data_IF_334231948585
#
_entry.id   IF_334231948585
#
_cell.length_a   1.000
_cell.length_b   1.000
_cell.length_c   1.000
_cell.angle_alpha   90.00
_cell.angle_beta   90.00
_cell.angle_gamma   90.00
#
_symmetry.space_group_name_H-M   'P 1'
#
loop_
_entity.id
_entity.type
_entity.pdbx_description
1 polymer ?
#
# COMPACT_ATOMS: atom_id res chain seq x y z
N UNK A 1 -14.18 9.31 12.43
CA UNK A 1 -12.91 8.92 12.29
C UNK A 1 -12.15 7.76 12.02
N UNK A 2 -11.94 7.17 10.84
CA UNK A 2 -11.10 6.16 10.38
C UNK A 2 -9.93 5.84 10.78
N UNK A 3 -9.76 4.95 11.92
CA UNK A 3 -8.56 4.56 12.38
C UNK A 3 -7.97 3.59 11.03
N UNK A 4 -7.63 4.17 10.43
CA UNK A 4 -6.82 2.89 8.92
C UNK A 4 -5.96 2.46 9.98
N UNK A 5 -5.95 1.17 10.42
CA UNK A 5 -4.96 -0.01 11.03
C UNK A 5 -3.74 -0.09 10.04
N UNK A 6 -2.99 0.65 10.00
CA UNK A 6 -1.74 0.59 9.79
C UNK A 6 -0.90 -1.10 10.31
N UNK A 7 -0.99 -2.45 9.94
CA UNK A 7 -0.26 -3.06 10.76
C UNK A 7 1.18 -3.54 9.50
N UNK A 8 2.25 -2.87 9.93
CA UNK A 8 3.39 -3.88 9.74
C UNK A 8 4.78 -3.37 10.75
N UNK A 9 5.04 -4.41 11.47
CA UNK A 9 6.46 -3.88 12.41
C UNK A 9 7.24 -5.74 11.67
N UNK A 10 7.67 -5.36 10.83
CA UNK A 10 9.08 -6.34 10.55
C UNK A 10 10.06 -6.21 11.15
N UNK A 11 10.06 -7.20 12.24
CA UNK A 11 11.14 -7.07 12.88
C UNK A 11 12.06 -7.99 12.07
N UNK A 12 13.12 -7.51 11.25
CA UNK A 12 14.48 -8.42 11.23
C UNK A 12 15.73 -8.11 12.42
N UNK A 13 15.91 -9.18 12.57
CA UNK A 13 16.99 -9.43 13.73
C UNK A 13 18.38 -8.03 14.03
N UNK A 14 18.24 -7.17 12.89
CA UNK A 14 19.24 -5.66 13.26
C UNK A 14 18.46 -4.51 12.62
N UNK A 15 17.23 -4.68 12.35
CA UNK A 15 16.76 -3.31 12.11
C UNK A 15 15.15 -3.45 12.14
N UNK A 16 14.38 -2.49 12.49
CA UNK A 16 12.61 -2.30 12.53
C UNK A 16 12.64 -1.37 11.59
N UNK A 17 11.52 -1.43 10.57
CA UNK A 17 11.09 -1.04 9.44
C UNK A 17 9.66 -0.48 9.81
N UNK A 18 9.13 0.65 9.76
CA UNK A 18 7.74 0.94 10.18
C UNK A 18 7.23 1.93 8.73
N UNK A 19 6.20 1.76 8.30
CA UNK A 19 5.11 2.62 7.80
C UNK A 19 4.85 3.35 7.98
N UNK A 20 4.26 4.97 7.49
CA UNK A 20 3.43 5.48 7.66
C UNK A 20 2.50 5.85 6.27
N UNK A 21 1.45 6.05 6.75
CA UNK A 21 0.64 6.51 5.37
C UNK A 21 0.54 8.05 5.54
N UNK A 22 1.49 8.93 5.24
CA UNK A 22 1.52 10.64 5.02
C UNK A 22 0.79 11.12 3.87
N UNK A 23 -0.01 10.34 3.14
CA UNK A 23 -1.29 10.85 2.49
C UNK A 23 -2.48 9.78 1.90
N UNK A 24 -3.07 9.92 2.58
CA UNK A 24 -4.34 9.25 2.88
C UNK A 24 -5.44 9.46 1.42
N UNK A 25 -6.16 8.74 0.78
CA UNK A 25 -7.02 8.54 -0.57
C UNK A 25 -8.51 9.11 0.09
N UNK A 26 -9.17 10.15 -0.49
CA UNK A 26 -10.16 11.11 0.17
C UNK A 26 -11.33 10.29 -0.39
N UNK A 27 -10.89 10.24 -2.18
CA UNK A 27 -12.62 9.55 -2.98
C UNK A 27 -11.84 9.22 -4.71
N UNK A 28 -12.78 8.59 -5.17
CA UNK A 28 -12.33 7.80 -6.09
C UNK A 28 -13.90 7.69 -6.95
N UNK A 29 -14.32 7.01 -7.82
CA UNK A 29 -15.26 6.86 -8.33
C UNK A 29 -15.03 5.07 -8.90
N UNK A 30 -16.18 4.35 -8.78
CA UNK A 30 -16.35 3.27 -8.97
C UNK A 30 -16.85 3.13 -10.43
N UNK A 31 -16.09 2.04 -11.26
CA UNK A 31 -16.02 1.98 -12.75
C UNK A 31 -16.77 0.73 -12.93
N UNK A 32 -17.19 -0.06 -12.42
CA UNK A 32 -18.03 -1.33 -13.00
C UNK A 32 -17.44 -2.44 -14.06
N UNK A 33 -17.94 -2.28 -14.91
CA UNK A 33 -17.71 -3.00 -16.37
C UNK A 33 -16.90 -1.77 -17.00
N UNK A 34 -16.91 -0.84 -17.30
CA UNK A 34 -16.16 0.56 -17.89
C UNK A 34 -14.85 0.22 -17.42
N UNK A 35 -13.72 -0.60 -18.15
CA UNK A 35 -12.06 -0.72 -17.66
C UNK A 35 -11.28 0.77 -17.91
N UNK A 36 -12.05 1.52 -19.30
CA UNK A 36 -11.59 2.56 -19.82
C UNK A 36 -12.05 3.87 -18.91
N UNK A 37 -12.87 4.06 -18.36
CA UNK A 37 -13.28 4.98 -17.35
C UNK A 37 -12.92 5.14 -16.13
N UNK A 38 -11.73 4.68 -15.21
CA UNK A 38 -10.98 4.26 -14.31
C UNK A 38 -10.98 5.94 -13.57
N UNK A 39 -11.19 6.30 -12.21
CA UNK A 39 -10.84 7.47 -11.86
C UNK A 39 -10.01 6.69 -10.40
N UNK A 40 -8.45 7.33 -10.83
CA UNK A 40 -8.09 6.70 -9.41
C UNK A 40 -8.09 7.33 -8.19
N UNK A 41 -7.78 6.38 -7.06
CA UNK A 41 -7.95 7.12 -5.62
C UNK A 41 -6.84 8.99 -5.81
N UNK A 42 -7.71 9.58 -5.00
CA UNK A 42 -7.50 11.03 -5.23
C UNK A 42 -7.38 11.16 -3.79
N UNK A 43 -6.73 12.39 -3.33
CA UNK A 43 -5.00 12.55 -3.83
C UNK A 43 -4.37 11.04 -3.68
N UNK A 44 -3.66 10.58 -4.27
CA UNK A 44 -2.61 9.62 -4.08
C UNK A 44 -2.66 8.66 -3.14
N UNK A 45 -2.56 7.46 -2.66
CA UNK A 45 -1.95 6.65 -1.76
C UNK A 45 -0.35 7.44 -1.56
N UNK A 46 0.33 7.71 -0.55
CA UNK A 46 2.07 8.04 -0.33
C UNK A 46 1.88 7.31 1.57
N UNK A 47 3.10 6.51 1.39
CA UNK A 47 3.67 5.67 2.66
C UNK A 47 4.57 6.07 2.56
N UNK A 48 5.13 6.29 3.71
CA UNK A 48 6.65 7.18 4.37
C UNK A 48 7.16 5.75 5.02
N UNK A 49 8.38 5.44 4.73
CA UNK A 49 9.27 4.32 5.52
C UNK A 49 10.44 4.97 6.58
N UNK A 50 10.04 4.17 7.45
CA UNK A 50 11.46 4.56 8.70
C UNK A 50 11.92 3.58 8.86
N UNK A 51 13.36 3.18 8.90
CA UNK A 51 14.04 2.20 9.12
C UNK A 51 14.94 2.58 10.48
N UNK A 52 14.87 2.14 11.50
CA UNK A 52 15.61 2.20 12.89
C UNK A 52 16.77 0.86 13.08
N UNK A 53 17.64 0.94 13.27
CA UNK A 53 18.80 0.48 13.55
C UNK A 53 18.16 0.01 15.09
N UNK A 54 19.05 -1.39 15.93
CA UNK A 54 19.00 -1.60 17.66
C UNK A 54 18.74 -0.87 18.47
N UNK A 55 19.30 0.69 18.20
CA UNK A 55 19.61 1.49 19.21
C UNK A 55 18.50 2.89 18.93
N UNK A 56 17.76 2.29 18.09
CA UNK A 56 16.12 3.25 17.93
C UNK A 56 16.96 4.65 16.69
N UNK A 57 17.89 4.60 16.54
CA UNK A 57 18.28 6.02 15.78
C UNK A 57 18.11 5.67 14.24
N UNK A 58 17.31 6.56 13.51
CA UNK A 58 16.77 6.47 11.86
C UNK A 58 17.65 6.28 10.95
N UNK A 59 18.00 5.14 10.45
CA UNK A 59 19.17 4.97 8.97
C UNK A 59 18.33 4.89 7.96
N UNK A 60 19.53 5.29 6.89
CA UNK A 60 18.92 4.66 5.53
C UNK A 60 19.79 3.03 5.26
N UNK A 61 19.23 2.37 5.00
CA UNK A 61 20.08 0.80 4.50
C UNK A 61 20.12 0.69 3.04
N UNK A 62 21.28 1.69 1.88
CA UNK A 62 21.15 1.96 0.71
C UNK A 62 21.08 0.57 0.33
N UNK A 63 21.77 -0.32 1.14
CA UNK A 63 22.12 -1.44 -0.03
C UNK A 63 20.97 -2.43 0.20
N UNK A 64 20.13 -2.49 0.95
CA UNK A 64 18.58 -2.70 1.09
C UNK A 64 17.27 -2.70 0.53
N UNK A 65 17.47 -1.09 0.31
CA UNK A 65 16.71 -0.36 -0.69
C UNK A 65 15.66 -0.78 -1.77
N UNK A 66 16.50 -1.53 -2.67
CA UNK A 66 16.16 -2.05 -4.11
C UNK A 66 15.71 -3.10 -3.73
N UNK A 67 15.83 -3.91 -2.76
CA UNK A 67 14.70 -5.14 -2.84
C UNK A 67 13.27 -5.04 -1.74
N UNK A 68 13.41 -3.62 -1.12
CA UNK A 68 12.19 -2.98 -0.84
C UNK A 68 10.89 -3.00 -1.71
N UNK A 69 10.25 -3.46 -1.32
CA UNK A 69 8.76 -3.50 -2.49
C UNK A 69 7.47 -3.13 -1.01
N UNK A 70 6.83 -2.38 -1.37
CA UNK A 70 5.37 -2.27 -0.97
C UNK A 70 4.19 -2.53 -1.78
N UNK A 71 3.32 -3.30 -0.87
CA UNK A 71 2.50 -3.97 -1.68
C UNK A 71 0.94 -3.24 -1.20
N UNK A 72 -0.17 -2.95 -1.89
CA UNK A 72 -1.45 -2.34 -1.68
C UNK A 72 -2.16 -3.55 -1.45
N UNK A 73 -3.22 -3.34 -0.57
CA UNK A 73 -4.20 -4.59 -0.48
C UNK A 73 -5.09 -3.91 -0.05
N UNK A 74 -6.70 -4.63 -0.23
CA UNK A 74 -8.52 -4.01 0.12
C UNK A 74 -8.76 -4.84 1.18
N UNK A 75 -9.19 -4.50 2.36
CA UNK A 75 -10.04 -4.74 2.97
C UNK A 75 -11.27 -4.73 2.99
N UNK A 76 -12.20 -5.09 3.80
CA UNK A 76 -13.58 -4.87 4.28
C UNK A 76 -13.33 -3.21 4.90
N UNK A 77 -14.65 -2.66 5.17
CA UNK A 77 -14.93 -1.55 5.69
C UNK A 77 -14.42 -1.73 6.95
N UNK A 78 -14.57 -3.03 7.52
CA UNK A 78 -14.25 -3.28 9.29
C UNK A 78 -12.83 -3.51 9.03
N UNK A 79 -11.85 -3.72 8.46
CA UNK A 79 -10.48 -4.30 8.17
C UNK A 79 -10.80 -6.03 8.01
N UNK A 80 -11.46 -6.93 8.98
CA UNK A 80 -11.27 -8.09 9.33
C UNK A 80 -11.24 -8.85 7.65
N UNK A 81 -11.43 -8.48 6.69
CA UNK A 81 -11.69 -9.52 5.43
C UNK A 81 -11.17 -8.98 4.31
N UNK A 82 -9.78 -9.80 4.03
CA UNK A 82 -9.05 -9.23 2.74
C UNK A 82 -9.85 -9.67 1.48
N UNK A 83 -9.99 -8.64 0.46
CA UNK A 83 -10.64 -8.73 -0.49
C UNK A 83 -9.90 -8.48 -2.27
N UNK A 84 -8.66 -8.62 -1.92
CA UNK A 84 -7.73 -8.81 -2.97
C UNK A 84 -7.91 -9.97 -3.73
N UNK A 85 -8.05 -10.94 -3.31
CA UNK A 85 -8.26 -12.32 -3.86
C UNK A 85 -9.58 -12.73 -3.98
N UNK A 86 -10.40 -12.63 -5.30
CA UNK A 86 -12.07 -12.40 -5.98
C UNK A 86 -11.92 -14.09 -5.47
N UNK A 87 -13.06 -13.99 -4.61
CA UNK A 87 -13.65 -15.03 -4.16
C UNK A 87 -13.29 -16.44 -3.94
N UNK A 88 -12.62 -17.32 -3.42
CA UNK A 88 -12.02 -18.72 -3.30
C UNK A 88 -11.16 -19.33 -4.32
N UNK A 89 -9.95 -19.42 -3.91
CA UNK A 89 -9.10 -20.63 -4.09
C UNK A 89 -10.24 -21.96 -4.24
N UNK A 90 -10.97 -22.03 -5.63
CA UNK A 90 -11.72 -22.65 -6.28
C UNK A 90 -13.09 -22.73 -6.39
N UNK A 91 -13.75 -21.42 -6.38
CA UNK A 91 -14.75 -21.21 -7.39
C UNK A 91 -14.11 -20.19 -8.43
N UNK A 92 -14.19 -20.21 -9.53
CA UNK A 92 -13.68 -20.30 -10.79
C UNK A 92 -14.00 -18.46 -11.28
N UNK A 93 -12.39 -18.05 -11.29
CA UNK A 93 -12.25 -16.60 -11.29
C UNK A 93 -13.36 -16.00 -12.51
N UNK A 94 -14.05 -16.64 -13.09
CA UNK A 94 -15.30 -15.75 -13.89
C UNK A 94 -16.35 -15.71 -13.67
N UNK A 95 -16.38 -15.85 -11.98
CA UNK A 95 -17.81 -15.00 -11.27
C UNK A 95 -17.61 -14.05 -10.84
N UNK A 96 -16.48 -13.42 -10.14
CA UNK A 96 -16.07 -12.24 -9.38
C UNK A 96 -14.85 -11.82 -9.70
N UNK A 97 -14.92 -10.86 -10.74
CA UNK A 97 -13.64 -10.07 -10.85
C UNK A 97 -12.79 -9.31 -9.84
N UNK A 98 -11.71 -8.75 -9.79
CA UNK A 98 -10.96 -8.31 -8.36
C UNK A 98 -11.93 -7.01 -8.48
N UNK A 99 -11.95 -6.39 -6.91
CA UNK A 99 -12.54 -5.26 -6.91
C UNK A 99 -11.22 -3.94 -6.84
N UNK A 100 -9.73 -4.56 -6.25
CA UNK A 100 -8.99 -3.60 -6.55
C UNK A 100 -8.16 -3.23 -8.14
N UNK A 101 -7.40 -2.60 -8.38
CA UNK A 101 -6.98 -2.47 -10.06
C UNK A 101 -5.89 -1.20 -9.65
N UNK A 102 -5.12 -1.17 -10.82
CA UNK A 102 -4.13 -0.35 -11.08
C UNK A 102 -2.30 -0.53 -10.85
N UNK A 103 -1.63 -0.28 -10.29
CA UNK A 103 -0.37 -0.19 -9.67
C UNK A 103 -0.41 -0.56 -8.18
N UNK A 104 -0.24 -1.61 -8.04
CA UNK A 104 -0.33 -1.92 -6.75
C UNK A 104 0.72 -2.26 -5.99
N UNK A 105 1.98 -2.66 -6.51
CA UNK A 105 3.18 -2.69 -6.39
C UNK A 105 4.04 -1.31 -5.95
N UNK A 106 5.08 -1.00 -5.50
CA UNK A 106 5.54 0.02 -5.18
C UNK A 106 7.04 0.23 -4.89
N UNK A 107 7.98 0.43 -5.56
CA UNK A 107 9.09 0.13 -4.68
C UNK A 107 9.75 1.85 -4.02
N UNK A 108 10.91 1.59 -3.07
CA UNK A 108 11.08 2.64 -2.69
C UNK A 108 11.74 4.21 -3.01
N UNK A 109 11.54 4.96 -3.15
CA UNK A 109 12.20 6.38 -3.94
C UNK A 109 12.35 7.16 -2.62
N UNK A 110 13.56 7.88 -2.79
CA UNK A 110 14.21 9.01 -2.38
C UNK A 110 13.77 9.75 -2.64
N UNK A 111 12.79 11.13 -1.91
CA UNK A 111 12.45 11.76 -2.18
C UNK A 111 12.40 13.39 -1.10
N UNK A 112 12.52 14.54 -1.41
CA UNK A 112 12.67 15.27 -0.48
C UNK A 112 10.44 15.62 0.09
N UNK A 113 10.47 15.92 1.39
CA UNK A 113 9.33 16.37 2.07
C UNK A 113 8.87 17.95 1.67
N UNK A 114 7.98 18.06 2.07
CA UNK A 114 7.35 19.84 2.05
C UNK A 114 8.39 20.87 2.70
N UNK A 115 8.84 20.26 3.79
CA UNK A 115 9.47 20.59 4.75
C UNK A 115 11.17 20.71 4.18
N UNK A 116 11.62 19.80 3.38
CA UNK A 116 12.77 20.10 2.37
C UNK A 116 13.65 19.09 2.54
N UNK A 117 13.32 17.89 3.55
CA UNK A 117 13.74 17.04 4.45
C UNK A 117 13.88 15.48 3.48
N UNK A 118 14.95 15.09 3.11
CA UNK A 118 14.58 13.50 2.26
C UNK A 118 14.23 12.72 2.93
N UNK A 119 13.12 11.83 2.30
CA UNK A 119 12.42 10.75 2.95
C UNK A 119 12.56 9.61 2.24
N UNK A 120 12.34 8.19 2.47
CA UNK A 120 11.84 7.24 1.80
C UNK A 120 10.25 7.44 1.58
N UNK A 121 9.87 6.77 0.30
CA UNK A 121 8.76 6.54 0.43
C UNK A 121 8.36 5.92 -1.13
N UNK A 122 7.17 5.12 -0.60
CA UNK A 122 6.30 4.64 -1.71
C UNK A 122 4.96 5.22 -1.86
N UNK A 123 4.91 5.43 -3.50
CA UNK A 123 3.88 6.13 -4.20
C UNK A 123 3.14 5.07 -4.65
N UNK A 124 1.63 5.60 -5.17
CA UNK A 124 0.82 4.06 -5.52
C UNK A 124 -0.30 5.35 -6.69
N UNK A 125 0.04 5.98 -7.23
CA UNK A 125 -0.44 7.30 -8.27
C UNK A 125 -1.66 6.50 -8.97
N UNK A 126 -1.69 5.43 -9.49
CA UNK A 126 -2.74 4.91 -10.31
C UNK A 126 -3.35 3.48 -9.73
N UNK A 127 -4.33 3.40 -8.85
CA UNK A 127 -5.17 2.30 -7.91
C UNK A 127 -6.58 3.01 -7.86
N UNK A 128 -7.74 2.01 -8.55
CA UNK A 128 -9.05 2.18 -8.44
C UNK A 128 -9.45 1.18 -8.08
N UNK A 129 -11.33 1.51 -7.84
CA UNK A 129 -11.87 0.39 -7.26
C UNK A 129 -13.20 0.31 -8.02
N UNK A 130 -13.38 -0.99 -8.16
CA UNK A 130 -14.61 -1.01 -8.87
C UNK A 130 -15.70 -0.92 -9.01
N UNK A 131 -15.64 -1.49 -7.54
CA UNK A 131 -17.14 -1.89 -6.85
C UNK A 131 -17.76 -0.92 -5.87
N UNK A 132 -18.76 0.33 -5.78
CA UNK A 132 -18.66 0.78 -4.85
C UNK A 132 -18.86 0.49 -3.59
N UNK A 133 -18.86 0.87 -2.77
CA UNK A 133 -18.25 -0.32 -1.06
C UNK A 133 -17.37 0.72 0.45
N UNK A 134 -17.84 0.68 1.11
CA UNK A 134 -16.45 0.99 2.14
C UNK A 134 -15.68 0.09 2.16
N UNK A 135 -14.07 0.39 2.41
CA UNK A 135 -13.10 -0.22 2.21
C UNK A 135 -12.00 -0.10 2.99
N UNK A 136 -11.03 -0.65 3.61
CA UNK A 136 -9.95 -0.11 4.10
C UNK A 136 -8.49 -0.20 3.20
N UNK A 137 -7.64 -0.17 2.75
CA UNK A 137 -6.00 -0.12 2.09
C UNK A 137 -4.88 -0.40 3.20
N UNK A 138 -4.78 -1.78 3.36
CA UNK A 138 -3.50 -1.88 3.66
C UNK A 138 -1.88 -2.24 2.97
N UNK A 139 -1.20 -2.18 3.36
CA UNK A 139 0.12 -1.69 2.93
C UNK A 139 1.40 -2.81 3.32
N UNK A 140 2.08 -3.39 3.22
CA UNK A 140 2.87 -5.11 3.04
C UNK A 140 4.17 -4.16 2.55
N UNK A 141 5.26 -4.30 3.47
CA UNK A 141 6.53 -4.05 3.14
C UNK A 141 6.90 -5.41 3.16
N UNK A 142 7.66 -5.77 1.61
CA UNK A 142 8.41 -6.99 1.66
C UNK A 142 10.10 -6.90 0.84
N UNK A 143 10.81 -7.76 1.52
CA UNK A 143 11.74 -7.88 0.92
C UNK A 143 12.11 -9.37 0.12
N UNK A 144 12.33 -8.65 -1.18
CA UNK A 144 12.87 -9.82 -2.02
C UNK A 144 14.06 -9.96 -2.04
N UNK A 145 14.30 -11.46 -1.68
CA UNK A 145 15.76 -12.33 -1.48
C UNK A 145 15.46 -13.33 -3.35
N UNK A 146 16.82 -12.75 -3.43
CA UNK A 146 17.44 -13.92 -4.75
C UNK A 146 18.05 -15.06 -3.53
#
# INVERSE_FOLDING_TARGET
MSDVCIFVQIHCRKKSYHLEIVQQPQRTAEFGAAYLSRVPLTPPVIVQLTVRDPSGNSVIPESELPFLVAHLSLFSGDGQTALDMGSFIGMGVMQNPPILYGHLVSTVEQLEDLQGNMGLFFLFPDVSIRSRGHYQLGVTLTRITT
#
